data_IF_322568978114
#
_entry.id   IF_322568978114
#
_cell.length_a   1.000
_cell.length_b   1.000
_cell.length_c   1.000
_cell.angle_alpha   90.00
_cell.angle_beta   90.00
_cell.angle_gamma   90.00
#
_symmetry.space_group_name_H-M   'P 1'
#
loop_
_entity.id
_entity.type
_entity.pdbx_description
1 polymer ?
#
# COMPACT_ATOMS: atom_id res chain seq x y z
N UNK A 1 23.80 3.16 -18.71
CA UNK A 1 22.77 2.91 -18.68
C UNK A 1 22.75 1.44 -18.70
N UNK A 2 23.05 0.73 -17.85
CA UNK A 2 22.43 -0.38 -17.78
C UNK A 2 21.22 -1.23 -17.19
N UNK A 3 20.15 -1.47 -17.90
CA UNK A 3 18.77 -1.62 -17.39
C UNK A 3 18.89 -3.35 -16.88
N UNK A 4 18.94 -3.32 -15.47
CA UNK A 4 19.06 -4.57 -15.08
C UNK A 4 17.86 -5.48 -14.99
N UNK A 5 17.64 -6.19 -15.84
CA UNK A 5 16.48 -7.24 -16.31
C UNK A 5 16.03 -8.05 -15.25
N UNK A 6 15.94 -7.48 -13.76
CA UNK A 6 15.83 -8.08 -12.65
C UNK A 6 14.36 -8.59 -12.86
N UNK A 7 13.87 -7.67 -13.03
CA UNK A 7 11.89 -7.57 -13.30
C UNK A 7 11.67 -9.16 -14.14
N UNK A 8 12.58 -9.27 -14.96
CA UNK A 8 12.24 -10.35 -16.17
C UNK A 8 12.65 -11.39 -16.03
N UNK A 9 13.88 -11.30 -15.05
CA UNK A 9 14.50 -12.28 -14.31
C UNK A 9 13.41 -12.80 -13.53
N UNK A 10 12.44 -12.04 -12.63
CA UNK A 10 11.74 -12.76 -11.63
C UNK A 10 10.19 -13.23 -11.98
N UNK A 11 9.61 -11.93 -12.97
CA UNK A 11 8.23 -12.19 -13.42
C UNK A 11 8.69 -13.60 -14.64
N UNK A 12 9.15 -13.37 -15.72
CA UNK A 12 9.57 -14.10 -16.90
C UNK A 12 9.16 -13.48 -18.24
N UNK A 13 8.85 -11.97 -17.92
CA UNK A 13 8.59 -11.19 -19.61
C UNK A 13 9.12 -9.63 -19.13
N UNK A 14 9.42 -8.83 -19.77
CA UNK A 14 9.95 -7.30 -19.32
C UNK A 14 9.22 -6.49 -19.43
N UNK A 15 9.41 -5.80 -18.33
CA UNK A 15 8.83 -4.86 -17.78
C UNK A 15 8.54 -4.30 -19.15
N UNK A 16 7.20 -3.33 -19.00
CA UNK A 16 6.03 -2.92 -19.78
C UNK A 16 5.38 -1.50 -19.80
N UNK A 17 4.48 -0.89 -19.84
CA UNK A 17 3.88 -0.13 -19.60
C UNK A 17 3.03 -0.55 -18.43
N UNK A 18 2.49 0.39 -17.88
CA UNK A 18 1.70 -0.23 -16.55
C UNK A 18 0.34 -1.00 -17.35
N UNK A 19 -0.55 -0.93 -18.35
CA UNK A 19 -1.55 -1.96 -18.69
C UNK A 19 -1.10 -3.79 -19.24
N UNK A 20 -0.19 -3.67 -19.96
CA UNK A 20 0.89 -4.84 -20.07
C UNK A 20 1.02 -5.52 -19.02
N UNK A 21 2.23 -4.69 -18.24
CA UNK A 21 2.09 -5.53 -16.88
C UNK A 21 1.06 -6.04 -15.89
N UNK A 22 0.27 -4.98 -15.62
CA UNK A 22 -0.89 -5.39 -14.85
C UNK A 22 -2.03 -7.07 -15.57
N UNK A 23 -1.23 -6.61 -16.94
CA UNK A 23 -2.53 -7.89 -17.51
C UNK A 23 -1.61 -9.20 -17.40
N UNK A 24 -0.24 -9.15 -17.46
CA UNK A 24 0.48 -10.47 -17.49
C UNK A 24 0.48 -11.23 -15.52
N UNK A 25 -0.31 -10.35 -15.19
CA UNK A 25 -0.79 -10.79 -13.18
C UNK A 25 -2.31 -11.25 -13.00
N UNK A 26 -2.35 -12.15 -11.80
CA UNK A 26 -3.46 -12.38 -11.71
C UNK A 26 -3.56 -12.93 -10.04
N UNK A 27 -4.15 -11.98 -9.23
CA UNK A 27 -4.53 -12.22 -7.72
C UNK A 27 -5.09 -13.31 -7.13
N UNK A 28 -4.57 -13.86 -6.65
CA UNK A 28 -5.05 -15.62 -5.98
C UNK A 28 -5.27 -15.02 -4.38
N UNK A 29 -6.31 -14.67 -3.85
CA UNK A 29 -6.03 -14.62 -2.17
C UNK A 29 -5.14 -13.52 -2.15
N UNK A 30 -4.28 -13.87 -1.31
CA UNK A 30 -3.23 -13.02 -0.86
C UNK A 30 -1.36 -13.71 -1.98
N UNK A 31 -1.33 -14.07 -2.59
CA UNK A 31 -0.80 -14.55 -3.78
C UNK A 31 -0.62 -13.45 -5.51
N UNK A 32 0.53 -13.24 -5.32
CA UNK A 32 0.36 -12.91 -7.20
C UNK A 32 0.99 -13.67 -7.85
N UNK A 33 0.20 -14.24 -8.88
CA UNK A 33 0.56 -15.20 -9.65
C UNK A 33 1.27 -14.50 -11.36
N UNK A 34 2.63 -14.61 -11.44
CA UNK A 34 2.98 -14.54 -13.24
C UNK A 34 2.22 -14.77 -13.66
N UNK A 35 1.15 -14.64 -15.08
CA UNK A 35 0.49 -15.82 -16.03
C UNK A 35 2.43 -15.80 -16.96
N UNK A 36 2.84 -15.29 -16.95
CA UNK A 36 4.43 -15.42 -18.22
C UNK A 36 4.93 -16.62 -17.36
N UNK A 37 5.45 -16.44 -16.20
CA UNK A 37 6.45 -17.52 -15.51
C UNK A 37 5.74 -18.74 -14.58
N UNK A 38 4.79 -18.39 -13.89
CA UNK A 38 3.83 -18.95 -13.04
C UNK A 38 4.16 -19.12 -11.83
N UNK A 39 5.30 -18.34 -11.89
CA UNK A 39 5.67 -18.12 -10.30
C UNK A 39 4.58 -17.33 -9.36
N UNK A 40 4.69 -17.40 -8.31
CA UNK A 40 3.59 -16.72 -6.85
C UNK A 40 4.02 -16.22 -6.36
N UNK A 41 4.17 -15.02 -5.38
CA UNK A 41 4.79 -14.38 -4.64
C UNK A 41 3.60 -13.88 -4.03
N UNK A 42 3.97 -13.89 -2.57
CA UNK A 42 3.23 -13.72 -1.37
C UNK A 42 2.92 -11.83 -1.54
N UNK A 43 1.74 -11.21 -1.51
CA UNK A 43 1.38 -10.32 -1.22
C UNK A 43 0.59 -9.55 -0.02
N UNK A 44 0.95 -9.26 0.50
CA UNK A 44 0.57 -7.97 2.18
C UNK A 44 -0.65 -7.19 1.54
N UNK A 45 -1.96 -7.42 2.64
CA UNK A 45 -2.76 -6.11 2.88
C UNK A 45 -2.51 -4.74 2.96
N UNK A 46 -2.93 -3.93 1.38
CA UNK A 46 -2.33 -2.25 1.76
C UNK A 46 -3.63 -1.78 2.73
N UNK A 47 -3.14 -1.29 3.56
CA UNK A 47 -4.18 -0.95 5.03
C UNK A 47 -3.87 0.43 5.04
N UNK A 48 -4.97 1.53 5.45
CA UNK A 48 -4.69 2.53 5.67
C UNK A 48 -4.59 3.02 6.77
N UNK A 49 -3.45 3.38 7.85
CA UNK A 49 -3.92 3.99 9.26
C UNK A 49 -4.77 5.20 8.90
N UNK A 50 -5.86 4.95 10.19
CA UNK A 50 -6.26 5.76 10.52
C UNK A 50 -6.02 6.93 11.47
N UNK A 51 -6.14 7.96 11.59
CA UNK A 51 -5.95 9.21 12.91
C UNK A 51 -7.08 8.85 13.55
N UNK A 52 -7.04 7.91 15.02
CA UNK A 52 -7.93 8.45 15.84
C UNK A 52 -7.38 9.56 16.15
N UNK A 53 -8.61 10.55 16.86
CA UNK A 53 -8.37 11.76 17.26
C UNK A 53 -8.55 11.28 18.96
N UNK A 54 -7.15 10.52 19.35
CA UNK A 54 -7.19 10.16 21.02
C UNK A 54 -6.30 11.11 21.78
N UNK A 55 -6.25 12.82 21.31
CA UNK A 55 -6.20 14.06 21.66
C UNK A 55 -7.41 14.16 22.73
N UNK A 56 -7.39 13.66 23.57
CA UNK A 56 -8.67 14.66 24.69
C UNK A 56 -7.54 15.58 24.91
N UNK A 57 -7.96 16.66 24.42
CA UNK A 57 -7.20 17.85 24.66
C UNK A 57 -6.79 18.05 26.10
N UNK A 58 -5.97 19.08 26.85
CA UNK A 58 -5.89 19.45 28.20
C UNK A 58 -6.81 20.19 28.30
N UNK A 59 -8.17 19.93 29.22
CA UNK A 59 -8.90 20.15 30.14
C UNK A 59 -9.10 22.15 30.08
N UNK A 60 -9.17 22.59 28.76
CA UNK A 60 -9.21 24.07 29.17
C UNK A 60 -10.04 24.92 30.57
N UNK A 61 -8.91 24.67 31.48
CA UNK A 61 -9.64 26.12 32.44
C UNK A 61 -9.93 27.10 31.76
N UNK A 62 -10.61 27.55 31.55
CA UNK A 62 -10.99 29.29 31.24
C UNK A 62 -10.26 30.22 32.38
N UNK A 63 -9.06 31.12 31.84
CA UNK A 63 -8.45 31.68 32.98
C UNK A 63 -9.49 32.88 33.36
N UNK A 64 -10.15 32.98 32.72
CA UNK A 64 -11.15 34.19 33.41
C UNK A 64 -12.42 33.49 34.66
N UNK A 65 -12.26 32.77 35.06
CA UNK A 65 -13.25 32.24 36.17
C UNK A 65 -14.52 32.83 36.22
N UNK A 66 -14.89 33.12 35.27
CA UNK A 66 -16.65 33.40 34.70
C UNK A 66 -17.51 32.30 34.69
N UNK A 67 -18.35 31.68 35.23
CA UNK A 67 -19.29 30.95 34.62
C UNK A 67 -20.65 31.93 34.51
N UNK A 68 -20.60 32.44 33.50
CA UNK A 68 -22.30 33.57 33.06
C UNK A 68 -23.49 32.51 32.90
N UNK A 69 -24.46 32.92 33.76
CA UNK A 69 -25.80 31.69 33.78
C UNK A 69 -26.35 31.07 32.46
#
# INVERSE_FOLDING_TARGET
MHSHPWFERLFGFPEGDWVSTQRAFVLEGSRLRSLASGRTFGVGAFTTPSLCLEFAGPEVVPEDGVCRP
#
